data_IF_598698520321
#
_entry.id   IF_598698520321
#
_cell.length_a   1.000
_cell.length_b   1.000
_cell.length_c   1.000
_cell.angle_alpha   90.00
_cell.angle_beta   90.00
_cell.angle_gamma   90.00
#
_symmetry.space_group_name_H-M   'P 1'
#
loop_
_entity.id
_entity.type
_entity.pdbx_description
1 polymer ?
#
# COMPACT_ATOMS: atom_id res chain seq x y z
N UNK A 1 14.89 12.81 -11.83
CA UNK A 1 13.62 11.71 -11.72
C UNK A 1 13.14 10.49 -10.68
N UNK A 2 15.01 9.59 -10.72
CA UNK A 2 15.28 8.56 -10.10
C UNK A 2 15.37 8.95 -8.35
N UNK A 3 15.76 10.12 -8.10
CA UNK A 3 15.93 10.48 -6.73
C UNK A 3 14.62 10.90 -6.24
N UNK A 4 14.00 11.47 -6.77
CA UNK A 4 12.07 11.98 -6.37
C UNK A 4 11.22 10.46 -6.11
N UNK A 5 12.06 9.09 -7.29
CA UNK A 5 10.96 7.98 -6.35
C UNK A 5 11.43 7.71 -5.51
N UNK A 6 12.75 7.06 -4.96
CA UNK A 6 13.66 6.76 -4.28
C UNK A 6 13.12 7.65 -2.72
N UNK A 7 13.13 8.89 -2.55
CA UNK A 7 12.48 9.33 -1.42
C UNK A 7 10.86 9.76 -1.39
N UNK A 8 9.94 8.70 -2.23
CA UNK A 8 9.04 8.51 -1.90
C UNK A 8 8.71 6.93 -1.42
N UNK A 9 9.35 6.27 -1.80
CA UNK A 9 9.44 4.83 -1.19
C UNK A 9 9.96 4.64 0.47
N UNK A 10 11.01 5.41 0.59
CA UNK A 10 11.77 5.59 1.92
C UNK A 10 10.64 5.84 3.21
N UNK A 11 9.88 7.30 2.49
CA UNK A 11 8.76 7.92 3.10
C UNK A 11 7.75 7.37 3.54
N UNK A 12 7.15 6.29 2.37
CA UNK A 12 5.85 5.48 2.71
C UNK A 12 6.53 4.25 3.34
N UNK A 13 7.55 4.15 3.47
CA UNK A 13 8.27 2.76 4.38
C UNK A 13 7.95 3.36 5.88
N UNK A 14 8.65 4.75 6.00
CA UNK A 14 8.80 5.32 7.42
C UNK A 14 7.18 5.71 7.65
N UNK A 15 6.07 6.09 6.58
CA UNK A 15 4.96 6.46 7.79
C UNK A 15 4.37 5.40 7.90
N UNK A 16 4.70 4.05 7.49
CA UNK A 16 4.00 2.63 7.82
C UNK A 16 4.63 2.30 9.00
N UNK A 17 6.31 1.73 9.35
CA UNK A 17 6.64 1.66 10.36
C UNK A 17 6.33 2.72 11.79
N UNK A 18 6.01 3.94 11.30
CA UNK A 18 5.41 5.02 12.12
C UNK A 18 4.29 4.76 12.75
N UNK A 19 3.19 4.13 11.62
CA UNK A 19 1.53 4.18 12.49
C UNK A 19 1.58 2.60 13.08
N UNK A 20 2.58 1.91 12.90
CA UNK A 20 2.47 0.53 13.61
C UNK A 20 3.19 0.72 14.99
N UNK A 21 3.79 1.97 14.90
CA UNK A 21 4.58 2.06 16.59
C UNK A 21 3.73 3.07 17.29
N UNK A 22 2.73 3.82 16.22
CA UNK A 22 1.46 4.89 17.24
C UNK A 22 0.83 3.74 17.58
N UNK A 23 0.16 3.11 16.76
CA UNK A 23 -0.73 2.13 17.43
C UNK A 23 -0.54 1.23 18.08
N UNK A 24 0.95 0.40 18.56
CA UNK A 24 1.36 -0.02 19.50
C UNK A 24 1.27 1.18 20.66
N UNK A 25 1.94 2.14 21.04
CA UNK A 25 2.16 3.03 22.12
C UNK A 25 0.62 3.23 22.36
N UNK A 26 -0.05 3.36 21.84
CA UNK A 26 -1.39 3.66 22.14
C UNK A 26 -2.63 2.62 23.05
N UNK A 27 -1.55 1.34 22.38
CA UNK A 27 -2.38 0.07 23.55
C UNK A 27 -1.95 -0.03 24.25
N UNK A 28 -0.41 0.21 24.23
CA UNK A 28 0.03 0.13 25.55
C UNK A 28 -0.38 1.61 26.54
N UNK A 29 -0.33 2.59 26.33
CA UNK A 29 -1.08 3.90 27.21
C UNK A 29 -2.48 3.23 28.38
N UNK A 30 -3.38 2.91 27.01
CA UNK A 30 -4.33 2.42 27.75
C UNK A 30 -4.42 1.37 28.81
N UNK A 31 -3.21 0.87 29.02
CA UNK A 31 -3.09 -0.69 29.69
C UNK A 31 -2.52 0.09 30.77
N UNK A 32 -1.56 0.71 30.91
CA UNK A 32 -0.93 1.91 31.99
C UNK A 32 -1.84 2.65 32.40
N UNK A 33 -2.80 3.26 32.07
CA UNK A 33 -4.11 4.08 32.48
C UNK A 33 -4.97 3.19 33.36
N UNK A 34 -4.96 2.16 32.75
CA UNK A 34 -6.09 1.12 33.78
C UNK A 34 -5.48 0.73 34.95
N UNK A 35 -3.79 0.01 34.87
CA UNK A 35 -3.54 -0.20 36.21
C UNK A 35 -3.44 1.05 37.09
N UNK A 36 -2.91 2.18 36.23
CA UNK A 36 -2.97 3.64 36.95
C UNK A 36 -4.26 3.92 38.26
N UNK A 37 -5.59 4.08 37.46
CA UNK A 37 -6.69 4.03 38.31
C UNK A 37 -7.03 2.96 39.29
N UNK A 38 -6.63 1.65 38.56
CA UNK A 38 -6.90 0.44 39.69
C UNK A 38 -5.68 0.72 41.04
N UNK A 39 -4.96 0.58 40.86
CA UNK A 39 -3.75 1.27 41.78
C UNK A 39 -3.87 2.23 42.34
N UNK A 40 -4.88 3.39 42.05
CA UNK A 40 -5.42 4.87 42.42
C UNK A 40 -6.77 4.53 43.91
N UNK A 41 -7.51 3.35 43.25
CA UNK A 41 -8.64 3.09 43.52
C UNK A 41 -8.15 2.02 44.74
N UNK A 42 -7.12 1.27 44.61
CA UNK A 42 -6.78 0.53 46.15
C UNK A 42 -6.03 1.16 47.10
N UNK A 43 -5.28 2.19 46.57
CA UNK A 43 -4.52 3.45 47.78
C UNK A 43 -5.63 4.00 48.21
N UNK A 44 -6.80 4.50 47.71
CA UNK A 44 -7.79 5.40 48.17
C UNK A 44 -8.68 4.54 49.46
N UNK A 45 -8.51 2.85 48.83
CA UNK A 45 -9.34 2.02 50.13
C UNK A 45 -8.30 1.83 51.39
N UNK A 46 -6.78 1.64 50.97
CA UNK A 46 -5.83 2.06 52.20
C UNK A 46 -5.83 3.15 53.09
N UNK A 47 -5.70 4.44 52.46
CA UNK A 47 -5.86 5.58 52.76
C UNK A 47 -7.17 5.66 53.32
N UNK A 48 -8.47 5.16 53.25
CA UNK A 48 -9.57 5.81 53.57
C UNK A 48 -9.99 6.50 54.75
N UNK A 49 -9.18 5.47 55.93
CA UNK A 49 -9.15 6.81 57.71
C UNK A 49 -8.12 7.96 57.50
N UNK A 50 -7.44 7.94 56.41
CA UNK A 50 -6.92 9.25 56.60
C UNK A 50 -7.53 10.30 55.25
N UNK A 51 -8.61 10.12 54.22
CA UNK A 51 -9.47 10.72 53.51
C UNK A 51 -8.80 10.40 52.09
N UNK A 52 -8.09 9.36 52.13
CA UNK A 52 -8.04 8.58 50.35
C UNK A 52 -6.54 9.32 50.10
N UNK A 53 -6.39 8.91 48.93
CA UNK A 53 -4.74 9.39 48.49
C UNK A 53 -4.81 10.77 47.93
N UNK A 54 -6.09 11.49 47.83
CA UNK A 54 -6.12 13.04 47.68
C UNK A 54 -5.53 14.09 49.09
N UNK A 55 -6.10 13.26 50.04
CA UNK A 55 -5.28 14.01 51.63
C UNK A 55 -3.93 13.69 52.11
N UNK A 56 -3.68 12.62 51.39
CA UNK A 56 -1.92 12.10 51.74
C UNK A 56 -1.21 12.86 50.92
N UNK A 57 -1.64 12.70 49.50
CA UNK A 57 -0.53 13.28 48.27
C UNK A 57 -0.73 14.99 48.05
N UNK A 58 -1.84 15.71 48.28
CA UNK A 58 -2.09 16.91 48.45
C UNK A 58 -2.96 17.57 46.90
N UNK A 59 -2.12 18.51 46.87
CA UNK A 59 -2.17 19.50 45.36
C UNK A 59 -2.22 18.42 43.81
N UNK A 60 -1.32 17.48 44.39
CA UNK A 60 -1.07 16.82 42.90
C UNK A 60 -1.72 15.67 42.91
N UNK A 61 -2.38 15.27 44.13
CA UNK A 61 -3.22 13.99 43.42
C UNK A 61 -4.56 14.44 42.15
N UNK A 62 -5.11 15.14 41.92
CA UNK A 62 -5.46 15.81 40.87
C UNK A 62 -5.45 15.99 39.90
N UNK A 63 -4.45 15.47 39.25
CA UNK A 63 -3.83 15.07 37.82
C UNK A 63 -5.13 14.28 36.83
N UNK A 64 -5.47 15.24 35.76
CA UNK A 64 -6.26 14.57 35.14
C UNK A 64 -6.01 13.57 33.78
N UNK A 65 -7.05 12.07 34.09
CA UNK A 65 -6.12 10.96 33.42
C UNK A 65 -7.30 10.75 32.56
N UNK A 66 -6.97 11.61 31.01
CA UNK A 66 -7.69 11.46 30.13
C UNK A 66 -7.90 10.00 29.22
N UNK A 67 -9.46 9.71 29.28
CA UNK A 67 -10.35 9.31 28.55
C UNK A 67 -9.87 8.87 27.08
N UNK A 68 -9.96 7.78 26.20
CA UNK A 68 -9.62 7.57 24.97
C UNK A 68 -10.49 8.87 24.13
N UNK A 69 -11.58 8.88 24.75
CA UNK A 69 -12.91 9.25 23.96
C UNK A 69 -12.67 10.56 24.18
N UNK A 70 -12.22 11.60 25.63
CA UNK A 70 -12.38 12.72 26.06
C UNK A 70 -11.16 13.40 25.21
N UNK A 71 -10.12 12.70 24.78
CA UNK A 71 -8.76 13.29 23.84
C UNK A 71 -9.30 13.88 22.57
N UNK A 72 -10.68 13.99 22.36
CA UNK A 72 -11.03 14.19 20.71
C UNK A 72 -10.81 12.88 19.72
N UNK A 73 -10.21 11.69 20.10
CA UNK A 73 -9.60 10.72 19.26
C UNK A 73 -8.38 11.74 18.87
N UNK A 74 -7.83 12.32 18.85
CA UNK A 74 -6.19 12.83 18.43
C UNK A 74 -5.37 11.99 17.61
N UNK A 75 -4.93 10.94 18.53
CA UNK A 75 -4.16 10.05 18.43
C UNK A 75 -4.81 9.01 16.95
N UNK A 76 -5.87 8.77 17.12
CA UNK A 76 -6.85 7.82 15.74
C UNK A 76 -6.43 8.85 14.81
N UNK A 77 -7.10 9.91 14.81
CA UNK A 77 -7.02 10.91 13.69
C UNK A 77 -5.79 11.19 13.08
N UNK A 78 -4.63 11.88 14.16
CA UNK A 78 -3.56 11.85 13.52
C UNK A 78 -3.34 9.95 12.58
N UNK A 79 -3.82 9.05 13.19
CA UNK A 79 -3.65 7.41 12.44
C UNK A 79 -3.94 7.53 11.40
N UNK A 80 -5.36 7.77 11.30
CA UNK A 80 -6.09 7.92 9.99
C UNK A 80 -5.18 8.48 8.84
N UNK A 81 -5.34 9.81 9.02
CA UNK A 81 -4.63 11.25 8.30
C UNK A 81 -3.08 10.68 7.77
N UNK A 82 -2.21 10.49 8.79
CA UNK A 82 -1.09 9.13 8.20
C UNK A 82 -1.21 8.59 6.98
N UNK A 83 -1.90 7.13 7.28
CA UNK A 83 -2.85 6.11 6.57
C UNK A 83 -3.29 6.61 5.52
N UNK A 84 -3.97 7.31 5.28
CA UNK A 84 -4.23 7.50 3.93
C UNK A 84 -3.36 8.41 3.29
N UNK A 85 -2.07 9.11 4.20
CA UNK A 85 -1.57 9.30 3.33
C UNK A 85 -0.21 8.91 2.61
N UNK A 86 -0.24 7.92 2.96
CA UNK A 86 0.30 6.45 3.11
C UNK A 86 -0.10 6.10 1.74
N UNK A 87 -1.09 5.43 1.59
CA UNK A 87 -2.07 4.88 0.45
C UNK A 87 -1.76 5.83 -0.77
N UNK A 88 -1.91 7.21 -0.45
CA UNK A 88 -1.95 8.03 -1.64
C UNK A 88 -1.21 8.07 -2.82
N UNK A 89 0.32 8.11 -1.55
CA UNK A 89 1.92 7.85 -2.29
C UNK A 89 1.94 6.63 -2.96
N UNK A 90 1.33 5.44 -2.46
CA UNK A 90 1.83 4.50 -3.00
C UNK A 90 0.88 4.00 -4.53
N UNK A 91 -0.52 4.43 -4.36
CA UNK A 91 -1.25 4.51 -5.60
C UNK A 91 -0.91 5.14 -6.73
N UNK A 92 0.10 6.13 -6.29
CA UNK A 92 0.61 6.86 -7.77
C UNK A 92 1.43 6.03 -8.36
N UNK A 93 2.39 5.59 -7.65
CA UNK A 93 2.98 4.28 -8.30
C UNK A 93 2.93 3.03 -8.89
N UNK A 94 1.29 2.43 -8.23
CA UNK A 94 1.18 1.58 -9.18
C UNK A 94 0.37 1.94 -10.09
N UNK A 95 -0.07 3.26 -10.11
CA UNK A 95 -1.17 3.70 -11.33
C UNK A 95 0.05 4.37 -12.54
N UNK A 96 0.97 4.62 -12.24
CA UNK A 96 2.37 5.03 -13.07
C UNK A 96 2.67 3.61 -13.97
N UNK A 97 3.31 3.04 -13.03
CA UNK A 97 3.23 1.25 -14.16
C UNK A 97 2.12 0.39 -14.74
N UNK A 98 0.64 0.92 -13.99
CA UNK A 98 -0.35 0.17 -15.19
C UNK A 98 -0.50 1.42 -16.07
N UNK A 99 -0.60 2.61 -15.97
CA UNK A 99 -0.32 3.51 -17.34
C UNK A 99 0.85 3.23 -18.44
N UNK A 100 1.73 3.06 -17.92
CA UNK A 100 2.69 2.52 -18.66
C UNK A 100 2.31 1.57 -19.46
N UNK A 101 2.20 0.00 -18.91
CA UNK A 101 1.83 -1.04 -19.34
C UNK A 101 0.73 -1.27 -20.72
N UNK A 102 -0.63 -0.33 -19.63
CA UNK A 102 -1.40 -0.47 -21.17
C UNK A 102 -0.69 0.28 -22.25
N UNK A 103 -0.32 0.92 -22.07
CA UNK A 103 0.22 1.83 -22.86
C UNK A 103 1.02 1.14 -23.99
N UNK A 104 1.98 0.03 -23.01
CA UNK A 104 2.68 -0.66 -24.05
C UNK A 104 1.96 -1.96 -24.44
N UNK A 105 1.01 -2.48 -23.72
CA UNK A 105 -0.20 -3.38 -24.52
C UNK A 105 -0.74 -2.65 -26.07
N UNK A 106 -0.79 -1.29 -25.68
CA UNK A 106 -1.74 -0.95 -26.71
C UNK A 106 -0.91 -1.11 -27.72
N UNK A 107 0.31 -1.13 -27.73
CA UNK A 107 1.32 -0.46 -29.05
C UNK A 107 1.34 -2.06 -29.31
N UNK A 108 1.72 -3.18 -28.55
CA UNK A 108 1.82 -4.61 -29.03
C UNK A 108 0.76 -5.17 -29.67
N UNK A 109 -0.45 -4.98 -29.41
CA UNK A 109 -1.45 -5.79 -29.82
C UNK A 109 -1.72 -4.78 -31.39
N UNK A 110 -1.58 -3.56 -31.58
CA UNK A 110 -1.28 -3.35 -32.94
C UNK A 110 -0.39 -3.87 -33.68
N UNK A 111 1.22 -4.12 -33.24
CA UNK A 111 1.94 -4.59 -34.51
C UNK A 111 1.57 -6.41 -34.59
N UNK A 112 1.18 -7.01 -33.50
CA UNK A 112 0.43 -8.31 -33.91
C UNK A 112 -0.22 -9.10 -35.20
N UNK A 113 -0.96 -8.19 -35.52
CA UNK A 113 -1.82 -7.93 -36.29
C UNK A 113 -1.20 -8.01 -37.84
N UNK A 114 -0.58 -6.76 -38.03
CA UNK A 114 0.65 -6.52 -38.89
C UNK A 114 1.39 -7.96 -38.92
N UNK A 115 2.18 -8.01 -38.06
CA UNK A 115 3.39 -9.03 -38.29
C UNK A 115 2.54 -10.75 -37.94
N UNK A 116 1.37 -11.24 -37.96
CA UNK A 116 0.81 -12.31 -38.22
C UNK A 116 0.42 -11.90 -40.20
N UNK A 117 0.00 -10.90 -40.36
CA UNK A 117 -0.52 -10.89 -41.86
C UNK A 117 0.63 -11.23 -42.69
N UNK A 118 1.80 -10.13 -42.47
CA UNK A 118 2.87 -10.25 -43.07
C UNK A 118 3.55 -12.10 -43.47
N UNK A 119 3.69 -12.75 -42.40
CA UNK A 119 4.15 -14.09 -42.28
C UNK A 119 3.14 -14.75 -42.67
N UNK A 120 1.52 -14.76 -42.89
CA UNK A 120 0.73 -15.32 -43.73
C UNK A 120 1.25 -15.43 -45.18
N UNK A 121 1.29 -13.92 -45.33
CA UNK A 121 1.47 -13.63 -46.59
C UNK A 121 2.58 -14.18 -47.63
N UNK A 122 3.72 -14.13 -46.75
CA UNK A 122 4.94 -14.47 -47.29
C UNK A 122 5.03 -15.99 -47.21
N UNK A 123 4.27 -16.95 -46.70
CA UNK A 123 4.18 -18.19 -47.00
C UNK A 123 3.20 -18.74 -48.24
N UNK A 124 2.24 -18.00 -48.62
CA UNK A 124 1.42 -17.82 -49.51
C UNK A 124 1.97 -17.57 -50.82
N UNK A 125 2.98 -16.55 -51.01
CA UNK A 125 4.13 -16.44 -51.70
C UNK A 125 4.86 -17.69 -52.10
N UNK A 126 5.44 -17.80 -51.28
CA UNK A 126 6.71 -19.15 -50.91
C UNK A 126 5.67 -20.19 -51.58
N UNK A 127 4.74 -20.92 -51.39
CA UNK A 127 3.45 -21.90 -51.56
C UNK A 127 3.80 -21.58 -53.01
N UNK A 128 3.62 -20.60 -53.56
CA UNK A 128 3.13 -20.08 -55.20
C UNK A 128 4.51 -20.61 -56.01
N UNK A 129 5.36 -19.82 -55.92
CA UNK A 129 6.60 -20.29 -56.09
C UNK A 129 7.28 -21.11 -55.96
N UNK A 130 6.72 -22.40 -55.28
CA UNK A 130 7.52 -23.61 -55.08
C UNK A 130 6.10 -24.30 -56.03
N UNK A 131 4.77 -23.80 -55.76
CA UNK A 131 4.27 -24.78 -57.05
C UNK A 131 4.11 -24.79 -58.97
N UNK A 132 4.66 -23.21 -58.73
CA UNK A 132 5.25 -22.55 -60.36
C UNK A 132 6.16 -23.72 -61.02
N UNK A 133 7.16 -24.01 -60.26
CA UNK A 133 8.23 -24.93 -61.23
C UNK A 133 7.41 -26.65 -61.16
N UNK A 134 7.17 -26.66 -60.37
CA UNK A 134 6.57 -28.10 -60.04
C UNK A 134 5.46 -28.49 -61.03
N UNK A 135 4.89 -27.63 -61.64
CA UNK A 135 3.65 -27.62 -62.63
C UNK A 135 4.05 -27.36 -63.56
N UNK A 136 5.44 -26.37 -63.70
CA UNK A 136 5.92 -26.55 -65.26
C UNK A 136 6.77 -27.49 -65.61
N UNK A 137 7.16 -28.76 -64.77
CA UNK A 137 7.87 -30.37 -64.72
C UNK A 137 6.93 -31.15 -65.14
N UNK A 138 5.23 -31.07 -64.71
CA UNK A 138 4.45 -31.76 -64.99
C UNK A 138 3.97 -31.59 -65.98
N UNK A 139 4.14 -30.06 -67.06
CA UNK A 139 3.66 -30.16 -68.19
C UNK A 139 4.10 -30.33 -69.21
N UNK A 140 5.65 -30.24 -68.75
CA UNK A 140 6.87 -30.82 -69.51
C UNK A 140 7.03 -32.21 -69.86
N UNK A 141 6.47 -33.12 -68.88
CA UNK A 141 6.57 -34.47 -69.51
C UNK A 141 5.48 -34.63 -69.84
N UNK A 142 3.93 -34.23 -70.05
CA UNK A 142 2.92 -34.42 -70.57
C UNK A 142 2.83 -34.12 -72.20
N UNK A 143 3.91 -33.42 -72.78
CA UNK A 143 3.90 -33.30 -74.02
C UNK A 143 4.90 -33.82 -74.43
#
# INVERSE_FOLDING_TARGET
MIEVEVTRYELISFMNATTAMMQGIRVELRGLRLTALQNRLVLDQLTAMQGGVCAVVGSTCCTYIPDNDADGHIIEQALKNITEASRRLGERETSAEQSFFEKIKSLFTSVEHYFVLGMILLLIVGIILCMLPCLMMMVRQAI
#
